data_IF_407811424440
#
_entry.id   IF_407811424440
#
_cell.length_a   1.000
_cell.length_b   1.000
_cell.length_c   1.000
_cell.angle_alpha   90.00
_cell.angle_beta   90.00
_cell.angle_gamma   90.00
#
_symmetry.space_group_name_H-M   'P 1'
#
loop_
_entity.id
_entity.type
_entity.pdbx_description
1 polymer ?
#
# COMPACT_ATOMS: atom_id res chain seq x y z
N UNK A 1 -2.07 16.35 12.00
CA UNK A 1 -2.37 16.96 12.87
C UNK A 1 -3.63 17.22 13.58
N UNK A 2 -3.34 18.08 14.85
CA UNK A 2 -4.86 18.51 15.71
C UNK A 2 -5.84 19.12 15.30
N UNK A 3 -6.92 19.17 14.99
CA UNK A 3 -8.10 19.90 14.12
C UNK A 3 -7.86 21.08 14.22
N UNK A 4 -7.28 22.21 14.90
CA UNK A 4 -7.06 23.48 14.69
C UNK A 4 -6.04 23.51 13.39
N UNK A 5 -4.80 23.07 13.60
CA UNK A 5 -4.01 22.97 12.70
C UNK A 5 -4.25 22.81 11.37
N UNK A 6 -5.21 21.58 11.47
CA UNK A 6 -5.62 20.60 10.05
C UNK A 6 -6.69 21.59 9.23
N UNK A 7 -7.51 22.30 9.93
CA UNK A 7 -8.42 23.36 9.48
C UNK A 7 -7.52 24.78 8.80
N UNK A 8 -6.73 24.96 9.73
CA UNK A 8 -6.13 26.66 9.58
C UNK A 8 -4.90 25.82 7.96
N UNK A 9 -4.51 24.65 7.75
CA UNK A 9 -4.37 24.02 6.90
C UNK A 9 -4.81 24.16 5.20
N UNK A 10 -6.10 23.62 5.57
CA UNK A 10 -6.52 23.32 4.47
C UNK A 10 -7.49 24.85 3.72
N UNK A 11 -7.45 25.71 4.85
CA UNK A 11 -8.16 27.58 4.97
C UNK A 11 -6.83 28.27 3.89
N UNK A 12 -5.53 28.11 4.43
CA UNK A 12 -4.59 28.28 3.65
C UNK A 12 -4.62 27.97 2.36
N UNK A 13 -4.82 26.42 1.85
CA UNK A 13 -5.05 26.27 0.55
C UNK A 13 -5.73 26.89 -0.14
N UNK A 14 -6.92 26.93 0.11
CA UNK A 14 -8.11 27.45 -0.11
C UNK A 14 -7.54 29.06 -0.66
N UNK A 15 -7.11 29.54 0.13
CA UNK A 15 -6.92 31.41 0.42
C UNK A 15 -5.59 31.65 -1.33
N UNK A 16 -5.02 30.62 -1.37
CA UNK A 16 -4.05 30.33 -2.53
C UNK A 16 -4.50 29.80 -3.62
N UNK A 17 -5.97 29.71 -3.52
CA UNK A 17 -6.50 29.25 -5.18
C UNK A 17 -7.20 27.91 -5.07
N UNK A 18 -6.04 26.87 -4.43
CA UNK A 18 -6.68 25.49 -4.87
C UNK A 18 -7.96 25.07 -4.61
N UNK A 19 -8.90 24.35 -5.84
CA UNK A 19 -9.93 23.96 -5.87
C UNK A 19 -10.41 22.64 -4.64
N UNK A 20 -8.98 21.59 -5.11
CA UNK A 20 -9.78 20.42 -4.33
C UNK A 20 -8.70 20.20 -3.06
N UNK A 21 -8.60 19.64 -2.40
CA UNK A 21 -7.99 18.91 -1.05
C UNK A 21 -7.90 17.58 -1.11
N UNK A 22 -7.23 16.65 -1.27
CA UNK A 22 -7.48 15.10 -0.88
C UNK A 22 -6.57 15.05 0.11
N UNK A 23 -6.68 14.08 1.05
CA UNK A 23 -6.45 13.85 2.20
C UNK A 23 -6.10 12.41 2.68
N UNK A 24 -5.54 11.57 3.15
CA UNK A 24 -6.36 10.38 3.89
C UNK A 24 -6.65 10.37 5.61
N UNK A 25 -7.80 9.71 5.50
CA UNK A 25 -8.33 9.82 6.92
C UNK A 25 -8.10 8.50 7.50
N UNK A 26 -7.24 8.61 8.29
CA UNK A 26 -6.88 7.30 9.07
C UNK A 26 -8.20 7.08 10.43
N UNK A 27 -8.03 5.71 10.96
CA UNK A 27 -8.58 5.25 11.88
C UNK A 27 -8.55 5.72 13.41
N UNK A 28 -7.53 6.64 13.45
CA UNK A 28 -6.92 7.18 14.31
C UNK A 28 -7.28 8.82 14.27
N UNK A 29 -7.18 9.35 13.18
CA UNK A 29 -7.94 10.60 13.20
C UNK A 29 -9.11 10.88 13.39
N UNK A 30 -10.35 9.87 12.97
CA UNK A 30 -11.17 9.72 13.40
C UNK A 30 -11.46 9.35 14.61
N UNK A 31 -11.01 8.56 15.24
CA UNK A 31 -11.59 8.40 17.00
C UNK A 31 -11.00 9.34 17.69
N UNK A 32 -9.61 9.90 17.12
CA UNK A 32 -9.73 11.14 18.13
C UNK A 32 -10.03 12.39 17.70
N UNK A 33 -10.98 12.85 16.86
CA UNK A 33 -11.30 13.71 16.19
C UNK A 33 -10.47 14.73 15.53
N UNK A 34 -9.75 14.31 15.02
CA UNK A 34 -8.78 15.06 14.18
C UNK A 34 -9.26 16.15 13.22
N UNK A 35 -10.12 15.54 12.22
CA UNK A 35 -11.00 15.69 11.15
C UNK A 35 -12.68 16.66 11.61
N UNK A 36 -12.45 17.07 12.91
CA UNK A 36 -13.74 17.76 13.53
C UNK A 36 -13.42 19.19 12.75
N UNK A 37 -14.66 19.35 12.32
CA UNK A 37 -15.19 20.92 11.87
C UNK A 37 -15.34 20.87 10.09
N UNK A 38 -14.30 19.52 9.32
CA UNK A 38 -14.13 19.59 8.09
C UNK A 38 -15.56 18.92 7.42
N UNK A 39 -16.22 19.39 6.42
CA UNK A 39 -17.10 19.12 5.19
C UNK A 39 -16.40 18.09 4.04
N UNK A 40 -16.32 17.37 4.40
CA UNK A 40 -15.83 16.19 2.59
C UNK A 40 -17.20 16.93 1.95
N UNK A 41 -16.83 16.70 0.84
CA UNK A 41 -17.40 16.51 -0.59
C UNK A 41 -17.51 15.13 -1.16
N UNK A 42 -16.64 13.96 -0.55
CA UNK A 42 -17.19 12.60 -0.26
C UNK A 42 -15.79 11.91 0.31
N UNK A 43 -16.24 10.60 0.62
CA UNK A 43 -15.69 9.87 1.34
C UNK A 43 -15.05 8.38 0.27
N UNK A 44 -14.12 7.85 0.01
CA UNK A 44 -13.64 6.83 -0.76
C UNK A 44 -12.96 5.31 0.30
N UNK A 45 -13.55 4.45 0.29
CA UNK A 45 -13.08 3.05 0.94
C UNK A 45 -12.59 2.79 -0.07
N UNK A 46 -11.23 2.30 -0.21
CA UNK A 46 -10.40 1.26 -0.75
C UNK A 46 -10.96 -0.59 -0.05
N UNK A 47 -10.18 -0.34 1.26
CA UNK A 47 -9.83 -1.80 1.65
C UNK A 47 -9.69 -1.85 3.23
N UNK A 48 -9.96 -2.82 4.00
CA UNK A 48 -9.95 -2.55 5.39
C UNK A 48 -9.28 -4.08 5.67
N UNK A 49 -7.90 -3.80 5.88
CA UNK A 49 -6.90 -5.58 6.26
C UNK A 49 -6.66 -5.12 8.13
N UNK A 50 -5.75 -5.97 8.57
CA UNK A 50 -5.81 -6.17 9.59
C UNK A 50 -4.09 -4.85 9.63
N UNK A 51 -4.75 -4.14 10.46
CA UNK A 51 -3.56 -3.69 11.10
C UNK A 51 -4.13 -2.58 12.40
N UNK A 52 -3.27 -1.72 13.04
CA UNK A 52 -3.52 -0.63 14.32
C UNK A 52 -4.24 -1.30 15.13
N UNK A 53 -4.45 -2.95 15.32
CA UNK A 53 -4.90 -3.60 16.89
C UNK A 53 -4.01 -3.13 18.02
N UNK A 54 -2.92 -2.87 18.09
CA UNK A 54 -2.24 -2.44 18.93
C UNK A 54 -3.34 -0.76 19.73
N UNK A 55 -4.02 0.06 18.83
CA UNK A 55 -4.99 0.50 19.39
C UNK A 55 -6.32 0.43 19.25
N UNK A 56 -7.07 -0.08 18.20
CA UNK A 56 -8.84 -0.10 18.23
C UNK A 56 -8.82 -1.52 18.89
N UNK A 57 -7.69 -2.43 19.62
CA UNK A 57 -7.88 -3.44 20.28
C UNK A 57 -8.64 -4.92 19.40
N UNK A 58 -9.19 -4.55 18.27
CA UNK A 58 -10.26 -5.51 17.75
C UNK A 58 -10.35 -4.92 16.22
N UNK A 59 -10.50 -5.97 15.18
CA UNK A 59 -11.13 -5.96 13.71
C UNK A 59 -12.05 -5.06 13.96
N UNK A 60 -13.19 -5.52 14.58
CA UNK A 60 -14.40 -4.91 14.82
C UNK A 60 -14.25 -3.41 15.26
N UNK A 61 -13.75 -2.58 16.28
CA UNK A 61 -13.31 -1.56 16.82
C UNK A 61 -13.06 -0.95 15.33
N UNK A 62 -11.67 -1.15 14.95
CA UNK A 62 -11.42 -0.71 13.73
C UNK A 62 -11.83 -0.69 12.55
N UNK A 63 -13.28 -1.59 12.14
CA UNK A 63 -14.15 -1.25 10.85
C UNK A 63 -15.17 -0.17 11.34
N UNK A 64 -15.28 -0.14 13.13
CA UNK A 64 -16.36 0.64 13.46
C UNK A 64 -15.72 2.43 13.39
N UNK A 65 -14.38 2.44 13.83
CA UNK A 65 -13.90 3.52 13.89
C UNK A 65 -14.31 3.88 12.49
N UNK A 66 -13.64 3.66 11.49
CA UNK A 66 -13.54 4.04 9.59
C UNK A 66 -14.71 3.73 9.39
N UNK A 67 -15.97 3.11 9.69
CA UNK A 67 -17.20 3.18 9.13
C UNK A 67 -17.80 4.64 9.40
N UNK A 68 -17.79 5.09 10.95
CA UNK A 68 -18.35 6.17 11.57
C UNK A 68 -18.01 7.90 10.26
N UNK A 69 -16.62 7.94 9.41
CA UNK A 69 -16.46 8.84 9.04
C UNK A 69 -17.62 8.59 7.51
N UNK A 70 -17.92 7.41 7.55
CA UNK A 70 -19.05 7.19 6.04
C UNK A 70 -20.58 7.86 7.06
N UNK A 71 -20.62 7.80 8.13
CA UNK A 71 -22.01 7.36 8.43
C UNK A 71 -21.88 8.94 9.13
N UNK A 72 -20.70 9.40 8.94
CA UNK A 72 -21.29 11.43 9.16
C UNK A 72 -20.85 11.92 8.28
N UNK A 73 -20.93 11.79 6.73
CA UNK A 73 -20.73 12.26 5.56
C UNK A 73 -22.49 12.82 5.18
N UNK A 74 -22.21 14.47 5.16
CA UNK A 74 -23.67 14.76 4.51
C UNK A 74 -24.67 14.20 3.42
N UNK A 75 -25.58 14.95 3.56
CA UNK A 75 -26.22 14.34 2.54
C UNK A 75 -25.77 14.10 1.01
N UNK A 76 -25.39 15.81 0.65
CA UNK A 76 -25.02 15.96 -0.55
C UNK A 76 -23.54 15.73 -1.12
N UNK A 77 -22.90 14.83 0.26
CA UNK A 77 -21.69 13.75 -0.50
C UNK A 77 -21.47 12.90 -1.07
N UNK A 78 -20.73 11.99 -1.47
CA UNK A 78 -21.08 10.94 -1.89
C UNK A 78 -20.23 9.88 -1.23
N UNK A 79 -20.40 8.37 -0.77
CA UNK A 79 -19.37 7.63 -0.90
C UNK A 79 -18.92 6.83 -1.73
N UNK A 80 -17.87 6.27 -1.95
CA UNK A 80 -17.10 5.77 -3.44
C UNK A 80 -16.37 4.42 -2.53
N UNK A 81 -17.29 3.01 -2.93
CA UNK A 81 -16.96 1.95 -2.04
C UNK A 81 -16.42 0.64 -3.00
N UNK A 82 -15.37 0.42 -2.40
CA UNK A 82 -14.98 -1.18 -3.07
C UNK A 82 -15.96 -2.53 -2.88
N UNK A 83 -16.35 -2.68 -3.72
CA UNK A 83 -17.15 -4.00 -3.57
C UNK A 83 -15.93 -5.23 -3.99
N UNK A 84 -15.14 -5.16 -4.19
CA UNK A 84 -13.87 -6.17 -3.84
C UNK A 84 -13.85 -6.28 -2.24
N UNK A 85 -13.56 -5.50 -1.75
CA UNK A 85 -13.37 -5.89 -0.12
C UNK A 85 -14.82 -6.43 0.50
N UNK A 86 -14.76 -7.21 1.35
CA UNK A 86 -16.00 -8.10 1.94
C UNK A 86 -16.40 -6.70 3.13
N UNK A 87 -16.06 -5.86 2.94
CA UNK A 87 -16.26 -4.33 3.96
C UNK A 87 -17.19 -3.38 3.28
N UNK A 88 -17.07 -3.77 2.08
CA UNK A 88 -17.28 -2.28 1.58
C UNK A 88 -18.06 -2.15 1.58
N UNK A 89 -19.61 -2.81 1.71
CA UNK A 89 -21.30 -2.90 1.57
C UNK A 89 -21.51 -2.30 3.35
N UNK A 90 -20.60 -3.24 3.76
CA UNK A 90 -21.00 -2.69 5.58
C UNK A 90 -20.35 -1.24 5.79
N UNK A 91 -19.15 -0.37 5.15
CA UNK A 91 -18.88 0.76 5.25
C UNK A 91 -20.33 1.67 4.92
N UNK A 92 -21.04 1.31 4.08
CA UNK A 92 -21.47 2.84 3.63
C UNK A 92 -22.72 2.53 4.19
N UNK A 93 -23.34 1.07 4.96
CA UNK A 93 -24.64 0.94 5.17
C UNK A 93 -25.54 2.05 5.79
N UNK A 94 -25.47 2.85 6.77
CA UNK A 94 -25.86 3.76 7.35
C UNK A 94 -25.57 5.35 6.89
N UNK A 95 -24.52 5.37 5.86
CA UNK A 95 -24.45 6.61 5.37
C UNK A 95 -25.87 7.50 4.61
N UNK A 96 -25.66 8.72 5.54
CA UNK A 96 -26.77 9.91 4.33
C UNK A 96 -26.32 9.98 3.11
N UNK A 97 -24.92 10.11 2.87
CA UNK A 97 -24.41 10.90 1.37
C UNK A 97 -24.89 9.55 -0.05
N UNK A 98 -24.89 10.07 -0.81
CA UNK A 98 -25.41 8.99 -2.34
C UNK A 98 -24.05 8.19 -2.57
N UNK A 99 -24.69 6.93 -2.31
CA UNK A 99 -23.50 5.87 -2.39
C UNK A 99 -23.25 5.11 -3.82
N UNK A 100 -21.70 5.21 -4.26
CA UNK A 100 -21.37 4.55 -5.63
C UNK A 100 -20.53 3.60 -5.43
N UNK A 101 -20.24 2.73 -6.04
CA UNK A 101 -19.48 1.16 -6.50
C UNK A 101 -18.59 1.40 -7.28
N UNK A 102 -17.45 0.56 -7.04
CA UNK A 102 -16.17 0.25 -7.74
C UNK A 102 -16.04 -0.92 -7.23
N UNK A 103 -15.33 -1.79 -8.72
CA UNK A 103 -14.93 -3.25 -8.72
C UNK A 103 -14.02 -3.58 -9.91
N UNK A 104 -12.92 -4.45 -9.70
CA UNK A 104 -12.47 -4.91 -11.14
C UNK A 104 -13.38 -6.60 -11.23
N UNK A 105 -14.19 -7.37 -10.16
CA UNK A 105 -14.40 -8.38 -10.77
C UNK A 105 -16.49 -8.61 -10.29
N UNK A 106 -16.94 -7.43 -9.96
CA UNK A 106 -18.46 -7.46 -9.54
C UNK A 106 -18.54 -6.33 -10.66
N UNK A 107 -20.02 -6.45 -11.26
CA UNK A 107 -21.20 -5.11 -11.52
C UNK A 107 -21.20 -4.43 -10.37
N UNK A 108 -20.64 -3.08 -10.84
CA UNK A 108 -20.36 -2.10 -10.26
C UNK A 108 -20.81 -0.38 -10.89
N UNK A 109 -21.10 0.68 -10.33
CA UNK A 109 -21.00 2.06 -11.20
C UNK A 109 -20.05 2.28 -11.59
N UNK A 110 -18.81 1.88 -11.25
CA UNK A 110 -17.49 1.92 -11.93
C UNK A 110 -17.19 0.58 -11.58
N UNK A 111 -16.64 0.52 -13.48
CA UNK A 111 -16.01 -1.11 -13.34
C UNK A 111 -15.06 -1.32 -14.29
N UNK A 112 -13.78 -2.13 -13.47
CA UNK A 112 -12.24 -2.15 -14.32
C UNK A 112 -12.31 -3.74 -14.26
N UNK A 113 -11.02 -3.91 -15.57
CA UNK A 113 -10.65 -4.79 -15.66
C UNK A 113 -9.16 -4.66 -16.14
N UNK A 114 -8.87 -5.69 -15.87
CA UNK A 114 -6.95 -5.93 -15.93
C UNK A 114 -7.03 -6.48 -17.32
N UNK A 115 -6.14 -6.05 -18.32
CA UNK A 115 -6.59 -7.29 -19.71
C UNK A 115 -5.03 -7.64 -19.56
N UNK A 116 -4.07 -6.90 -19.40
CA UNK A 116 -3.04 -7.48 -19.21
C UNK A 116 -1.87 -6.82 -18.32
N UNK A 117 -0.88 -7.08 -17.70
CA UNK A 117 0.22 -7.28 -16.95
C UNK A 117 1.33 -7.42 -17.17
N UNK A 118 2.18 -6.19 -17.21
CA UNK A 118 3.57 -6.42 -17.38
C UNK A 118 4.51 -5.42 -16.64
N UNK A 119 5.81 -5.94 -16.11
CA UNK A 119 6.94 -5.13 -15.71
C UNK A 119 7.33 -4.06 -16.07
N UNK A 120 6.80 -3.51 -17.29
CA UNK A 120 6.43 -2.01 -17.58
C UNK A 120 5.06 -1.07 -17.59
N UNK A 121 4.05 -2.03 -17.37
CA UNK A 121 2.43 -1.71 -16.67
C UNK A 121 1.74 -2.31 -16.93
N UNK A 122 0.54 -2.12 -17.23
CA UNK A 122 -0.72 -2.53 -17.40
C UNK A 122 -1.40 -2.08 -18.92
N UNK A 123 -2.43 -2.87 -19.70
CA UNK A 123 -3.33 -2.41 -20.45
C UNK A 123 -4.92 -2.83 -19.10
N UNK A 124 -5.69 -1.75 -19.11
CA UNK A 124 -6.90 -1.69 -18.20
C UNK A 124 -8.23 -1.76 -19.52
N UNK A 125 -8.94 -1.82 -18.56
CA UNK A 125 -10.03 -1.44 -19.00
C UNK A 125 -11.24 -0.87 -17.88
N UNK A 126 -11.33 0.38 -18.00
CA UNK A 126 -12.42 1.10 -16.73
C UNK A 126 -14.07 1.34 -17.85
N UNK A 127 -14.83 0.87 -17.76
CA UNK A 127 -16.26 1.75 -18.09
C UNK A 127 -16.17 1.48 -19.49
N UNK A 128 -15.57 0.33 -20.03
CA UNK A 128 -15.63 0.01 -21.87
C UNK A 128 -14.45 0.94 -22.53
N UNK A 129 -13.36 1.44 -22.13
CA UNK A 129 -12.09 2.33 -22.41
C UNK A 129 -11.06 1.96 -22.05
N UNK A 130 -10.22 1.04 -22.87
CA UNK A 130 -8.88 0.91 -22.50
C UNK A 130 -7.93 2.20 -22.38
N UNK A 131 -6.77 1.89 -21.46
CA UNK A 131 -6.45 2.75 -21.08
C UNK A 131 -4.64 1.73 -20.97
N UNK A 132 -3.92 2.46 -21.25
CA UNK A 132 -2.00 2.03 -20.95
C UNK A 132 -2.05 2.38 -19.80
N UNK A 133 -1.23 2.11 -18.61
CA UNK A 133 -0.77 2.60 -17.52
C UNK A 133 0.18 1.93 -17.32
N UNK A 134 1.00 3.40 -16.12
CA UNK A 134 3.07 2.39 -15.83
C UNK A 134 2.34 1.67 -14.78
N UNK A 135 1.53 1.49 -14.28
CA UNK A 135 1.40 1.05 -12.41
C UNK A 135 1.21 -0.55 -12.86
N UNK A 136 1.70 -1.29 -11.40
CA UNK A 136 1.93 -2.61 -11.81
C UNK A 136 1.17 -3.31 -10.61
N UNK A 137 0.49 -4.42 -11.08
CA UNK A 137 -0.87 -5.42 -9.98
C UNK A 137 -2.30 -5.14 -9.74
N UNK A 138 -3.29 -5.76 -9.42
CA UNK A 138 -4.26 -5.48 -9.42
C UNK A 138 -4.83 -4.84 -8.33
N UNK A 139 -4.09 -4.74 -7.17
CA UNK A 139 -4.08 -3.75 -6.17
C UNK A 139 -4.28 -1.99 -7.05
N UNK A 140 -3.07 -1.88 -7.74
CA UNK A 140 -3.20 -0.43 -7.88
C UNK A 140 -4.17 -0.33 -9.14
N UNK A 141 -4.59 -1.31 -9.85
CA UNK A 141 -5.42 -1.28 -10.85
C UNK A 141 -6.83 -0.59 -9.83
N UNK A 142 -6.87 -1.17 -8.95
CA UNK A 142 -8.23 -0.62 -8.34
C UNK A 142 -8.14 0.44 -7.61
N UNK A 143 -6.87 1.30 -7.26
CA UNK A 143 -6.66 2.04 -6.76
C UNK A 143 -7.34 3.57 -7.70
N UNK A 144 -5.94 2.80 -8.90
CA UNK A 144 -6.94 3.78 -10.41
C UNK A 144 -7.82 4.27 -10.70
N UNK A 145 -9.08 2.73 -10.67
CA UNK A 145 -10.57 2.89 -10.42
C UNK A 145 -11.26 3.99 -9.55
N UNK A 146 -10.78 3.32 -8.42
CA UNK A 146 -11.04 4.49 -7.14
C UNK A 146 -10.65 5.92 -7.62
N UNK A 147 -9.32 6.27 -7.81
CA UNK A 147 -9.40 8.03 -8.28
C UNK A 147 -10.11 8.49 -9.94
N UNK A 148 -10.45 7.11 -10.73
CA UNK A 148 -11.17 7.46 -11.38
C UNK A 148 -12.68 7.94 -11.46
N UNK A 149 -13.25 7.29 -10.78
CA UNK A 149 -14.74 6.86 -9.69
C UNK A 149 -14.89 8.30 -9.12
N UNK A 150 -13.89 9.02 -8.07
CA UNK A 150 -13.73 10.12 -7.63
C UNK A 150 -13.60 11.25 -8.43
N UNK A 151 -13.28 11.27 -9.83
CA UNK A 151 -12.76 12.30 -10.55
C UNK A 151 -13.95 12.16 -11.39
N UNK A 152 -14.79 11.36 -11.53
CA UNK A 152 -15.79 11.65 -12.59
C UNK A 152 -17.12 12.16 -11.05
N UNK A 153 -17.17 11.67 -9.98
CA UNK A 153 -18.14 12.38 -9.60
C UNK A 153 -18.25 14.14 -8.79
N UNK A 154 -16.89 14.54 -8.98
CA UNK A 154 -15.99 15.80 -8.73
C UNK A 154 -16.76 16.38 -9.99
N UNK A 155 -17.29 15.71 -10.85
CA UNK A 155 -17.62 16.59 -12.39
C UNK A 155 -16.87 16.64 -13.09
N UNK A 156 -15.68 15.29 -13.25
CA UNK A 156 -14.71 15.64 -14.57
C UNK A 156 -15.18 14.59 -15.30
N UNK A 157 -15.37 15.02 -16.80
CA UNK A 157 -15.26 14.13 -17.89
C UNK A 157 -14.66 12.91 -17.42
N UNK A 158 -15.47 11.84 -18.13
CA UNK A 158 -14.51 10.48 -17.94
C UNK A 158 -13.58 10.12 -19.26
N UNK A 159 -12.89 11.12 -20.46
CA UNK A 159 -12.03 10.51 -21.03
C UNK A 159 -10.92 11.52 -20.99
N UNK A 160 -11.23 12.97 -20.13
CA UNK A 160 -10.14 13.46 -19.88
C UNK A 160 -9.59 12.39 -18.63
N UNK A 161 -10.38 12.19 -17.73
CA UNK A 161 -9.43 11.38 -16.62
C UNK A 161 -8.80 10.28 -16.54
N UNK A 162 -9.35 9.56 -18.19
CA UNK A 162 -8.56 8.38 -18.69
C UNK A 162 -7.49 9.11 -19.52
N UNK A 163 -6.86 9.98 -19.90
CA UNK A 163 -5.48 10.78 -20.69
C UNK A 163 -5.32 11.32 -19.28
N UNK A 164 -5.40 11.02 -18.03
CA UNK A 164 -4.97 12.03 -17.14
C UNK A 164 -3.83 10.76 -16.25
N UNK A 165 -5.03 9.91 -16.26
CA UNK A 165 -4.31 8.33 -15.60
C UNK A 165 -3.20 8.18 -16.51
N UNK A 166 -3.49 8.05 -17.64
CA UNK A 166 -2.56 7.47 -18.57
C UNK A 166 -1.42 7.50 -18.28
N UNK A 167 -1.40 9.32 -18.31
CA UNK A 167 0.12 9.84 -17.63
C UNK A 167 1.15 9.67 -16.59
N UNK A 168 -0.08 8.94 -15.55
CA UNK A 168 0.57 9.08 -14.07
C UNK A 168 1.54 8.01 -14.11
N UNK A 169 2.72 8.32 -13.25
CA UNK A 169 3.97 7.63 -12.97
C UNK A 169 3.64 7.01 -11.39
N UNK A 170 4.27 5.95 -10.98
CA UNK A 170 3.86 5.45 -10.13
C UNK A 170 4.59 6.19 -8.80
N UNK A 171 4.29 6.27 -7.57
CA UNK A 171 4.80 7.08 -6.46
C UNK A 171 5.96 6.28 -5.84
N UNK A 172 7.23 7.21 -5.81
CA UNK A 172 8.59 6.85 -5.14
C UNK A 172 7.91 5.86 -3.85
N UNK A 173 8.58 4.47 -3.98
CA UNK A 173 8.59 3.31 -3.27
C UNK A 173 7.40 3.01 -3.02
N UNK A 174 6.92 2.87 -4.25
CA UNK A 174 5.14 1.86 -4.04
C UNK A 174 5.32 0.77 -5.26
N UNK A 175 5.70 0.32 -5.35
CA UNK A 175 6.22 -1.33 -6.41
C UNK A 175 7.37 -0.21 -7.62
N UNK A 176 8.00 0.53 -7.12
CA UNK A 176 9.15 1.19 -7.89
C UNK A 176 9.97 0.40 -8.07
N UNK A 177 10.12 0.07 -9.46
CA UNK A 177 11.38 -0.52 -10.15
C UNK A 177 12.13 -0.63 -11.11
N UNK A 178 13.08 -0.68 -10.71
CA UNK A 178 14.25 -0.79 -10.93
C UNK A 178 15.14 -1.99 -11.77
N UNK A 179 15.36 -1.91 -13.16
CA UNK A 179 16.28 -3.05 -13.94
C UNK A 179 17.32 -3.06 -14.07
N UNK A 180 18.26 -3.77 -13.76
CA UNK A 180 19.39 -3.83 -14.30
C UNK A 180 20.38 -4.32 -15.33
N UNK A 181 21.16 -3.71 -15.95
CA UNK A 181 21.41 -4.30 -17.27
C UNK A 181 21.79 -5.60 -17.46
N UNK A 182 22.03 -6.21 -16.52
CA UNK A 182 22.12 -8.13 -16.64
C UNK A 182 20.49 -8.69 -16.65
N UNK A 183 19.48 -8.29 -16.31
CA UNK A 183 17.99 -8.11 -16.60
C UNK A 183 17.46 -9.03 -15.24
N UNK A 184 18.12 -8.40 -14.16
CA UNK A 184 17.43 -8.23 -12.47
C UNK A 184 16.67 -7.29 -12.48
N UNK A 185 15.47 -7.28 -12.06
CA UNK A 185 14.22 -6.21 -11.86
C UNK A 185 14.14 -6.11 -10.31
N UNK A 186 14.66 -5.44 -9.64
CA UNK A 186 14.35 -5.35 -8.25
C UNK A 186 13.21 -4.37 -8.35
N UNK A 187 12.68 -4.44 -7.04
CA UNK A 187 11.30 -3.82 -6.40
C UNK A 187 11.15 -3.05 -5.32
N UNK A 188 11.68 -1.83 -5.14
CA UNK A 188 10.67 -1.54 -4.03
C UNK A 188 9.88 -0.64 -3.38
N UNK A 189 9.18 -1.09 -2.17
CA UNK A 189 7.77 -1.19 -1.84
C UNK A 189 7.51 -0.96 -0.52
N UNK A 190 6.60 0.09 0.03
CA UNK A 190 5.95 0.56 1.22
C UNK A 190 5.39 -0.81 2.12
N UNK A 191 5.65 -2.15 0.97
CA UNK A 191 4.57 -3.03 2.23
C UNK A 191 5.28 -3.40 3.61
N UNK A 192 4.73 -3.34 4.71
CA UNK A 192 4.61 -3.23 6.10
C UNK A 192 3.79 -4.02 6.83
N UNK A 193 3.15 -4.51 6.05
CA UNK A 193 2.17 -5.19 6.91
C UNK A 193 1.82 -6.67 6.03
N UNK A 194 1.34 -7.78 6.23
CA UNK A 194 1.37 -9.39 6.27
C UNK A 194 0.12 -9.04 4.21
N UNK A 195 -0.68 -8.83 4.68
CA UNK A 195 -1.69 -8.06 3.47
C UNK A 195 -1.05 -8.00 2.11
N UNK A 196 -0.28 -6.69 2.80
CA UNK A 196 0.28 -5.54 1.63
C UNK A 196 1.91 -6.33 0.85
N UNK A 197 2.08 -7.18 2.03
CA UNK A 197 3.36 -8.18 1.35
C UNK A 197 2.91 -9.14 0.34
N UNK A 198 1.92 -9.53 1.14
CA UNK A 198 1.23 -10.72 -0.18
C UNK A 198 0.34 -9.89 -1.13
N UNK A 199 0.14 -8.87 -1.40
CA UNK A 199 -0.47 -8.48 -2.34
C UNK A 199 0.96 -7.64 -3.67
N UNK A 200 1.64 -7.66 -2.96
CA UNK A 200 2.76 -7.05 -3.89
C UNK A 200 3.66 -8.85 -4.58
N UNK A 201 3.57 -9.22 -3.50
CA UNK A 201 4.33 -10.93 -4.05
C UNK A 201 3.42 -11.31 -5.35
N UNK A 202 1.98 -11.34 -4.86
CA UNK A 202 0.90 -11.84 -5.91
C UNK A 202 1.17 -10.95 -7.14
N UNK A 203 1.79 -9.72 -7.08
CA UNK A 203 1.74 -9.03 -8.56
C UNK A 203 3.01 -9.04 -9.10
N UNK A 204 3.94 -9.62 -8.55
CA UNK A 204 5.26 -10.22 -9.09
C UNK A 204 4.76 -11.11 -9.40
N UNK A 205 4.43 -12.67 -9.00
CA UNK A 205 4.41 -13.51 -9.61
C UNK A 205 3.25 -13.53 -10.85
N UNK A 206 2.51 -12.22 -10.93
CA UNK A 206 1.60 -12.23 -11.85
C UNK A 206 1.94 -11.88 -13.25
N UNK A 207 2.91 -11.11 -13.15
CA UNK A 207 4.06 -10.77 -14.16
C UNK A 207 5.16 -11.45 -14.62
N UNK A 208 6.01 -12.33 -13.52
CA UNK A 208 6.84 -13.10 -13.31
C UNK A 208 5.99 -14.56 -14.80
N UNK A 209 5.05 -15.01 -14.57
CA UNK A 209 4.07 -16.38 -15.17
C UNK A 209 5.01 -17.18 -14.91
N UNK A 210 5.64 -17.56 -13.94
CA UNK A 210 6.74 -18.63 -13.42
C UNK A 210 8.45 -18.39 -14.27
N UNK A 211 7.99 -17.78 -14.74
CA UNK A 211 9.70 -17.29 -15.16
C UNK A 211 10.42 -16.54 -14.31
N UNK A 212 11.69 -17.32 -13.16
CA UNK A 212 12.61 -16.53 -13.13
C UNK A 212 12.13 -16.73 -10.96
N UNK A 213 12.92 -16.09 -9.86
CA UNK A 213 12.82 -16.54 -9.10
C UNK A 213 12.52 -15.41 -8.37
N UNK A 214 11.83 -15.66 -6.74
CA UNK A 214 11.94 -14.26 -5.91
C UNK A 214 12.91 -14.00 -4.65
N UNK A 215 13.65 -13.05 -4.75
CA UNK A 215 14.02 -13.11 -3.63
C UNK A 215 13.28 -11.46 -2.65
N UNK A 216 13.28 -12.11 -1.62
CA UNK A 216 12.27 -11.20 -0.75
C UNK A 216 13.34 -10.62 0.28
N UNK A 217 13.58 -9.42 0.53
CA UNK A 217 14.10 -8.44 1.65
C UNK A 217 12.99 -8.09 2.21
N UNK A 218 12.45 -8.31 3.79
CA UNK A 218 11.81 -7.58 4.53
C UNK A 218 12.63 -7.85 5.73
N UNK A 219 12.08 -6.41 6.52
CA UNK A 219 11.92 -6.14 8.16
C UNK A 219 10.85 -5.95 8.70
N UNK A 220 10.55 -5.55 9.79
CA UNK A 220 9.61 -5.29 10.48
C UNK A 220 9.67 -4.22 11.99
N UNK A 221 9.29 -2.88 11.83
CA UNK A 221 9.53 -1.23 12.82
C UNK A 221 9.31 -1.99 13.66
N UNK A 222 10.31 -1.14 14.75
CA UNK A 222 10.63 -1.47 16.40
C UNK A 222 9.13 -0.59 17.15
N UNK A 223 8.84 -0.89 17.84
CA UNK A 223 7.75 0.05 18.85
C UNK A 223 6.17 0.01 18.11
N UNK A 224 5.77 -1.25 17.54
CA UNK A 224 4.65 -1.20 16.36
C UNK A 224 4.18 -3.16 16.83
N UNK A 225 3.14 -3.09 16.29
CA UNK A 225 2.86 -4.22 16.61
C UNK A 225 3.37 -5.66 16.23
N UNK A 226 3.32 -6.16 17.29
CA UNK A 226 4.68 -7.78 17.11
C UNK A 226 4.46 -8.84 16.46
N UNK A 227 2.54 -8.74 16.70
CA UNK A 227 1.78 -10.07 16.81
C UNK A 227 1.98 -9.84 14.96
N UNK A 228 2.12 -9.06 14.10
CA UNK A 228 2.37 -8.81 12.28
C UNK A 228 3.83 -9.61 12.09
N UNK A 229 4.85 -9.73 13.41
CA UNK A 229 5.90 -10.01 12.57
C UNK A 229 6.47 -11.55 12.25
N UNK A 230 5.60 -12.24 12.94
CA UNK A 230 5.81 -13.41 12.20
C UNK A 230 5.32 -14.35 10.80
N UNK A 231 3.72 -13.03 11.00
CA UNK A 231 3.06 -13.43 9.83
C UNK A 231 3.69 -12.81 8.53
N UNK A 232 3.96 -11.50 8.83
CA UNK A 232 4.78 -11.20 7.66
C UNK A 232 5.87 -12.24 7.05
N UNK A 233 6.92 -12.78 8.43
CA UNK A 233 7.83 -13.38 8.03
C UNK A 233 7.45 -14.70 7.23
N UNK A 234 6.99 -15.52 7.48
CA UNK A 234 5.40 -16.69 6.86
C UNK A 234 5.21 -16.05 5.45
N UNK A 235 4.54 -15.28 5.21
CA UNK A 235 3.77 -14.80 4.12
C UNK A 235 5.02 -14.23 3.22
N UNK A 236 6.25 -13.62 3.32
CA UNK A 236 7.04 -13.52 2.55
C UNK A 236 7.80 -14.95 1.91
N UNK A 237 8.02 -15.85 3.15
CA UNK A 237 8.44 -17.23 2.96
C UNK A 237 7.82 -18.44 2.03
N UNK A 238 6.05 -17.80 2.31
CA UNK A 238 5.60 -18.73 1.41
C UNK A 238 5.51 -18.38 -0.08
N UNK A 239 5.79 -17.04 -0.39
CA UNK A 239 5.51 -16.32 -2.15
C UNK A 239 7.04 -16.55 -2.52
N UNK A 240 8.07 -16.67 -2.02
CA UNK A 240 9.76 -16.65 -2.04
C UNK A 240 10.16 -17.34 -2.34
N UNK A 241 11.26 -17.39 -3.23
CA UNK A 241 12.50 -18.82 -3.25
C UNK A 241 13.38 -18.62 -2.30
N UNK A 242 13.45 -17.55 -2.21
CA UNK A 242 14.68 -17.17 -0.60
C UNK A 242 13.71 -15.83 -0.17
N UNK A 243 14.37 -15.51 1.27
CA UNK A 243 14.11 -14.73 1.77
C UNK A 243 15.01 -13.99 2.69
N UNK A 244 15.21 -13.28 2.79
CA UNK A 244 16.29 -12.35 3.72
C UNK A 244 15.35 -11.33 5.09
N UNK A 245 16.04 -11.82 6.04
CA UNK A 245 15.28 -10.94 7.36
C UNK A 245 15.93 -10.30 7.48
N UNK A 246 15.88 -9.03 7.72
CA UNK A 246 16.80 -7.76 7.88
C UNK A 246 15.77 -6.52 9.00
N UNK A 247 16.71 -5.72 9.57
CA UNK A 247 16.03 -4.07 9.84
C UNK A 247 15.30 -3.70 8.85
N UNK A 248 14.61 -2.89 9.72
CA UNK A 248 13.73 -1.82 9.31
C UNK A 248 14.01 -0.42 9.99
N UNK A 249 13.37 -0.07 10.93
CA UNK A 249 13.33 0.92 11.28
C UNK A 249 12.92 0.73 12.98
N UNK A 250 14.56 -0.17 13.57
CA UNK A 250 14.34 -0.62 15.26
C UNK A 250 13.47 -0.08 16.35
N UNK A 251 13.36 1.54 16.11
CA UNK A 251 13.75 2.73 16.78
C UNK A 251 13.94 2.60 18.30
N UNK A 252 13.85 2.39 19.12
CA UNK A 252 13.83 1.63 20.68
C UNK A 252 14.07 0.07 20.99
N UNK A 253 14.03 -0.89 19.79
CA UNK A 253 13.98 -1.93 20.05
C UNK A 253 15.19 -2.29 19.78
N UNK A 254 16.00 -3.50 20.17
CA UNK A 254 17.00 -4.12 19.53
C UNK A 254 16.65 -4.80 18.36
N UNK A 255 17.23 -4.89 17.26
CA UNK A 255 17.39 -5.13 15.72
C UNK A 255 17.15 -6.73 15.62
N UNK A 256 18.15 -7.46 16.38
CA UNK A 256 17.72 -8.69 17.00
C UNK A 256 16.77 -9.06 17.22
N UNK A 257 16.37 -8.44 18.29
CA UNK A 257 15.20 -9.08 18.71
C UNK A 257 13.81 -9.08 17.98
N UNK A 258 13.77 -7.73 17.43
CA UNK A 258 12.72 -8.09 15.74
C UNK A 258 12.77 -9.28 15.08
N UNK A 259 14.08 -9.58 14.67
CA UNK A 259 14.32 -10.32 13.89
C UNK A 259 13.88 -11.87 14.56
N UNK A 260 14.13 -11.88 15.63
CA UNK A 260 13.47 -13.38 15.97
C UNK A 260 12.20 -13.54 16.20
N UNK A 261 11.58 -12.23 16.26
CA UNK A 261 10.17 -12.42 16.35
C UNK A 261 9.86 -12.68 14.96
N UNK A 262 10.33 -12.07 14.18
CA UNK A 262 9.65 -12.53 12.49
C UNK A 262 10.14 -13.96 12.59
N UNK A 263 11.86 -14.49 12.43
CA UNK A 263 11.80 -16.17 12.39
C UNK A 263 11.29 -17.07 13.29
N UNK A 264 10.51 -16.35 14.46
CA UNK A 264 9.47 -17.50 15.31
C UNK A 264 8.39 -17.87 14.52
N UNK A 265 7.86 -17.13 13.52
CA UNK A 265 6.50 -17.59 12.58
C UNK A 265 7.09 -18.69 11.71
N UNK A 266 8.53 -19.18 11.03
CA UNK A 266 8.63 -19.97 10.07
C UNK A 266 9.30 -21.46 10.59
N UNK A 267 8.65 -22.23 9.66
CA UNK A 267 8.55 -23.59 9.68
C UNK A 267 10.18 -24.18 9.72
N UNK A 268 10.65 -25.68 9.71
CA UNK A 268 12.11 -25.68 9.33
C UNK A 268 12.36 -25.27 7.81
N UNK A 269 11.24 -25.88 6.92
CA UNK A 269 11.09 -25.63 5.51
C UNK A 269 11.65 -24.23 5.07
N UNK A 270 10.74 -23.54 5.46
CA UNK A 270 11.08 -22.17 5.36
C UNK A 270 12.56 -21.20 5.67
N UNK A 271 12.91 -21.94 7.02
CA UNK A 271 14.11 -21.50 7.64
C UNK A 271 15.21 -21.99 6.32
N UNK A 272 14.92 -22.87 5.74
CA UNK A 272 16.11 -23.21 4.79
C UNK A 272 16.48 -22.50 3.86
N UNK A 273 15.48 -21.61 3.67
CA UNK A 273 15.67 -20.48 2.22
C UNK A 273 15.66 -19.23 3.26
N UNK A 274 15.53 -19.08 4.29
CA UNK A 274 15.44 -17.96 4.33
C UNK A 274 16.84 -17.47 5.63
N UNK A 275 17.68 -16.01 5.26
CA UNK A 275 18.85 -15.60 5.86
C UNK A 275 18.35 -14.60 6.46
N UNK A 276 19.10 -14.44 7.71
CA UNK A 276 19.01 -13.46 8.57
C UNK A 276 20.33 -12.49 8.87
N UNK A 277 19.99 -11.75 8.28
CA UNK A 277 21.19 -10.02 8.07
C UNK A 277 20.95 -8.72 8.66
N UNK A 278 21.30 -8.64 10.10
CA UNK A 278 20.45 -7.37 11.00
C UNK A 278 20.74 -5.93 10.10
N UNK A 279 21.97 -6.19 9.12
CA UNK A 279 22.07 -4.70 8.43
C UNK A 279 21.72 -4.64 6.81
N UNK A 280 20.59 -3.74 7.04
CA UNK A 280 19.89 -4.14 6.15
C UNK A 280 20.84 -3.55 4.74
N UNK A 281 22.00 -2.77 4.62
CA UNK A 281 22.65 -2.55 3.35
C UNK A 281 23.35 -3.87 2.68
N UNK A 282 23.76 -4.52 3.85
CA UNK A 282 24.42 -5.86 3.69
C UNK A 282 22.94 -7.35 3.18
N UNK A 283 21.61 -6.50 4.18
CA UNK A 283 20.84 -7.53 3.38
C UNK A 283 20.40 -7.70 1.90
N UNK A 284 20.44 -6.26 1.10
CA UNK A 284 19.75 -5.90 -0.02
C UNK A 284 21.44 -6.13 -0.89
N UNK A 285 22.45 -6.24 -0.36
CA UNK A 285 24.17 -6.17 -1.29
C UNK A 285 23.79 -7.94 -1.27
N UNK A 286 23.46 -8.45 -0.68
CA UNK A 286 23.27 -9.96 -0.33
C UNK A 286 22.55 -10.64 -1.44
N UNK A 287 21.09 -10.13 -1.08
CA UNK A 287 20.42 -10.43 -2.29
C UNK A 287 19.87 -10.10 -4.08
N UNK A 288 21.51 -8.51 -3.79
CA UNK A 288 21.29 -8.83 -5.21
C UNK A 288 22.86 -9.53 -6.02
N UNK A 289 23.51 -9.87 -4.85
CA UNK A 289 24.85 -11.42 -5.23
C UNK A 289 23.86 -12.55 -5.69
N UNK A 290 22.92 -12.97 -5.25
CA UNK A 290 21.93 -14.57 -5.29
C UNK A 290 21.17 -14.06 -6.53
N UNK A 291 20.71 -13.06 -7.09
CA UNK A 291 19.57 -13.20 -8.07
C UNK A 291 20.23 -13.16 -9.64
N UNK A 292 20.07 -14.02 -10.43
CA UNK A 292 19.91 -14.60 -11.52
C UNK A 292 19.37 -13.91 -12.42
N UNK A 293 19.66 -13.79 -14.01
CA UNK A 293 18.33 -12.97 -14.96
C UNK A 293 17.53 -13.84 -14.65
N UNK A 294 16.70 -12.57 -15.29
CA UNK A 294 15.37 -12.86 -14.94
C UNK A 294 14.39 -13.22 -13.44
N UNK A 295 15.22 -12.77 -12.83
CA UNK A 295 14.81 -13.14 -11.17
C UNK A 295 14.31 -11.46 -10.71
N UNK A 296 13.19 -11.26 -9.54
CA UNK A 296 13.29 -10.72 -9.30
C UNK A 296 13.63 -10.49 -7.86
N UNK A 297 14.02 -9.19 -7.34
CA UNK A 297 14.29 -9.29 -5.89
C UNK A 297 13.43 -8.20 -5.42
N UNK A 298 12.27 -8.31 -4.56
CA UNK A 298 11.71 -7.31 -3.34
C UNK A 298 12.09 -6.84 -2.13
N UNK A 299 11.97 -5.17 -2.18
CA UNK A 299 12.62 -4.65 -1.13
C UNK A 299 11.68 -4.28 -0.63
N UNK A 300 11.07 -4.77 0.61
CA UNK A 300 10.06 -4.33 1.17
C UNK A 300 10.31 -3.63 2.60
N UNK A 301 9.06 -3.12 3.01
CA UNK A 301 9.07 -2.00 4.25
C UNK A 301 9.02 -0.76 4.42
N UNK A 302 9.83 0.04 3.72
CA UNK A 302 10.28 1.40 3.76
C UNK A 302 10.19 2.16 2.53
N UNK A 303 9.86 1.36 1.52
CA UNK A 303 9.81 2.50 -0.12
C UNK A 303 10.39 3.41 0.24
N UNK A 304 9.79 4.76 -0.08
CA UNK A 304 9.96 6.15 -0.09
C UNK A 304 10.88 6.25 1.20
N UNK A 305 10.75 6.06 2.15
CA UNK A 305 11.65 6.36 3.17
C UNK A 305 13.06 6.46 2.78
N UNK A 306 13.37 7.58 3.35
CA UNK A 306 14.65 7.49 2.89
C UNK A 306 15.96 7.95 3.96
N UNK A 307 15.51 7.57 5.45
CA UNK A 307 16.13 7.20 6.68
C UNK A 307 15.82 5.63 7.02
N UNK A 308 16.98 5.60 8.16
CA UNK A 308 16.55 4.11 9.43
C UNK A 308 16.83 4.64 10.70
N UNK A 309 15.43 4.64 11.51
CA UNK A 309 15.29 5.03 12.88
C UNK A 309 15.75 4.11 14.01
N UNK A 310 16.94 4.81 14.38
CA UNK A 310 17.77 3.92 15.65
C UNK A 310 17.63 5.09 16.91
N UNK A 311 17.38 4.57 17.86
CA UNK A 311 16.71 5.41 18.90
C UNK A 311 16.89 6.67 19.42
N UNK A 312 15.78 7.39 18.35
CA UNK A 312 15.14 8.27 18.25
C UNK A 312 15.99 9.30 17.39
N UNK A 313 16.86 8.19 16.64
CA UNK A 313 17.72 8.95 15.48
C UNK A 313 17.76 8.70 14.51
N UNK A 314 17.36 9.17 13.46
CA UNK A 314 16.94 9.30 11.85
C UNK A 314 18.31 9.33 11.04
N UNK A 315 18.99 8.16 10.45
CA UNK A 315 19.96 7.47 9.59
C UNK A 315 19.86 7.78 8.13
N UNK A 316 20.48 8.51 7.15
CA UNK A 316 20.28 8.64 5.91
C UNK A 316 19.89 6.98 5.55
N UNK A 317 19.42 6.74 4.56
CA UNK A 317 19.09 4.77 4.34
C UNK A 317 17.97 5.45 2.98
N UNK A 318 18.25 5.01 2.20
CA UNK A 318 17.46 4.84 1.49
C UNK A 318 17.43 3.52 0.06
N UNK A 319 16.73 2.41 0.37
CA UNK A 319 16.25 1.22 -0.33
C UNK A 319 16.47 1.81 -2.05
N UNK A 320 16.31 1.97 -2.61
CA UNK A 320 16.79 2.80 -4.07
C UNK A 320 17.54 2.77 -4.46
N UNK A 321 18.54 3.99 -3.49
CA UNK A 321 20.18 4.18 -3.10
C UNK A 321 20.80 2.71 -3.53
N UNK A 322 20.28 1.83 -2.39
CA UNK A 322 21.50 0.77 -2.07
C UNK A 322 21.48 -0.42 -3.16
N UNK A 323 20.04 -0.49 -3.99
CA UNK A 323 19.75 -1.26 -4.73
C UNK A 323 20.76 -1.05 -6.66
N UNK A 324 21.33 0.37 -6.74
CA UNK A 324 21.82 0.93 -7.92
C UNK A 324 23.35 0.82 -8.07
#
# INVERSE_FOLDING_TARGET
PDPITLNRLLGRMADEGCKYAFMEVSSHSIAQKRISGLKFAGGIFTNLTRDHLDYHKTVENYLKAKKKFFDDLPKNAFSLTNLDDKNGLVMTQNTRSKVYTYSLRSLSDFKGRVLESHFEGMLLDFNNHELAVQFIGKFNASNLLAVFGAAVLLGKKEEDVLVALSTLHPVAGRFDAVRSKDGVTAIVDYAHTPDALTNVLNAIHGVLEGKGKVITVVGAGGNRDKGKRPIMAKEAAKASDRVIITSDNPRFEEPQDIINDMLAGLDAEDMRKTLSIADRKEAIRTACMLAEKGDVILIAGKGHENYQEIKGVKHHFDDKEEVK
#
